data_IF_907434018733
#
_entry.id   IF_907434018733
#
_cell.length_a   1.000
_cell.length_b   1.000
_cell.length_c   1.000
_cell.angle_alpha   90.00
_cell.angle_beta   90.00
_cell.angle_gamma   90.00
#
_symmetry.space_group_name_H-M   'P 1'
#
loop_
_entity.id
_entity.type
_entity.pdbx_description
1 polymer ?
#
# COMPACT_ATOMS: atom_id res chain seq x y z
N UNK A 1 20.65 3.93 -20.02
CA UNK A 1 20.79 4.41 -18.55
C UNK A 1 20.86 6.27 -18.29
N UNK A 2 19.63 6.27 -17.70
CA UNK A 2 19.74 7.27 -17.50
C UNK A 2 20.26 8.30 -16.49
N UNK A 3 21.35 9.25 -16.70
CA UNK A 3 21.44 10.06 -15.30
C UNK A 3 20.97 11.34 -15.48
N UNK A 4 20.24 10.97 -13.84
CA UNK A 4 19.61 12.62 -13.29
C UNK A 4 20.52 12.83 -12.34
N UNK A 5 20.97 14.30 -12.50
CA UNK A 5 21.68 15.00 -11.79
C UNK A 5 21.21 15.80 -10.45
N UNK A 6 21.16 15.47 -9.61
CA UNK A 6 20.28 16.84 -8.34
C UNK A 6 22.01 17.41 -7.59
N UNK A 7 22.26 18.64 -7.60
CA UNK A 7 23.03 19.51 -7.21
C UNK A 7 24.42 18.65 -6.47
N UNK A 8 24.51 17.56 -6.12
CA UNK A 8 25.70 16.98 -5.31
C UNK A 8 25.35 15.84 -5.59
N UNK A 9 24.28 14.68 -6.58
CA UNK A 9 24.09 13.50 -6.31
C UNK A 9 23.59 13.12 -7.66
N UNK A 10 24.22 11.99 -8.06
CA UNK A 10 23.72 11.06 -9.64
C UNK A 10 23.26 10.35 -9.18
N UNK A 11 21.81 10.03 -9.59
CA UNK A 11 21.45 8.85 -9.55
C UNK A 11 21.02 8.21 -11.17
N UNK A 12 21.25 6.44 -10.86
CA UNK A 12 21.16 6.07 -12.59
C UNK A 12 19.73 5.38 -12.81
N UNK A 13 19.28 5.45 -13.70
CA UNK A 13 17.81 4.77 -13.54
C UNK A 13 18.10 3.57 -14.91
N UNK A 14 17.77 2.19 -14.50
CA UNK A 14 18.02 1.78 -15.95
C UNK A 14 16.79 1.35 -17.01
N UNK A 15 16.81 2.45 -18.33
CA UNK A 15 16.14 2.69 -19.26
C UNK A 15 15.49 1.44 -19.63
N UNK A 16 15.58 0.10 -19.33
CA UNK A 16 15.18 -1.37 -19.53
C UNK A 16 15.16 -1.92 -18.33
N UNK A 17 14.13 -2.85 -18.24
CA UNK A 17 13.68 -3.98 -17.48
C UNK A 17 14.44 -4.93 -17.56
N UNK A 18 14.51 -5.55 -19.01
CA UNK A 18 14.94 -6.61 -19.49
C UNK A 18 16.88 -6.26 -19.63
N UNK A 19 17.10 -5.04 -19.12
CA UNK A 19 18.57 -4.64 -18.94
C UNK A 19 19.13 -4.87 -17.97
N UNK A 20 17.90 -4.48 -16.74
CA UNK A 20 18.18 -4.57 -15.77
C UNK A 20 18.55 -6.53 -14.93
N UNK A 21 17.35 -6.86 -15.19
CA UNK A 21 17.66 -8.28 -14.94
C UNK A 21 19.01 -9.45 -15.49
N UNK A 22 19.63 -9.11 -17.12
CA UNK A 22 20.60 -9.25 -17.66
C UNK A 22 21.93 -8.79 -16.71
N UNK A 23 21.87 -7.84 -16.54
CA UNK A 23 22.58 -6.97 -15.23
C UNK A 23 22.80 -8.02 -13.83
N UNK A 24 21.66 -8.16 -13.32
CA UNK A 24 21.62 -8.92 -11.91
C UNK A 24 21.78 -10.02 -12.22
N UNK A 25 21.57 -11.19 -13.50
CA UNK A 25 21.87 -12.20 -13.12
C UNK A 25 23.75 -12.13 -13.81
N UNK A 26 23.94 -11.48 -14.46
CA UNK A 26 25.07 -11.73 -14.36
C UNK A 26 26.18 -11.44 -12.81
N UNK A 27 25.71 -10.47 -12.00
CA UNK A 27 26.39 -10.14 -10.91
C UNK A 27 25.80 -10.71 -9.46
N UNK A 28 24.53 -11.60 -10.06
CA UNK A 28 24.29 -12.20 -8.99
C UNK A 28 25.10 -13.04 -7.73
N UNK A 29 26.48 -13.66 -8.20
CA UNK A 29 27.19 -13.94 -7.60
C UNK A 29 28.22 -13.00 -6.86
N UNK A 30 28.32 -11.85 -7.56
CA UNK A 30 29.46 -10.96 -7.08
C UNK A 30 28.31 -10.03 -5.90
N UNK A 31 28.54 -10.05 -4.68
CA UNK A 31 27.70 -9.55 -3.73
C UNK A 31 28.02 -7.91 -3.78
N UNK A 32 29.68 -7.34 -3.77
CA UNK A 32 30.34 -6.37 -3.46
C UNK A 32 29.59 -5.86 -5.30
N UNK A 33 29.16 -6.15 -6.13
CA UNK A 33 28.93 -5.39 -7.44
C UNK A 33 27.04 -4.74 -7.31
N UNK A 34 26.34 -5.82 -6.89
CA UNK A 34 25.17 -5.84 -5.89
C UNK A 34 24.96 -4.70 -4.94
N UNK A 35 25.77 -4.88 -3.93
CA UNK A 35 26.18 -3.87 -3.32
C UNK A 35 26.68 -2.14 -3.72
N UNK A 36 27.37 -2.19 -4.24
CA UNK A 36 27.43 -0.60 -5.04
C UNK A 36 26.60 -0.76 -6.36
N UNK A 37 26.17 -1.32 -6.86
CA UNK A 37 24.77 -1.03 -7.53
C UNK A 37 23.59 -0.27 -6.97
N UNK A 38 23.17 -1.13 -5.49
CA UNK A 38 22.13 -0.97 -4.69
C UNK A 38 22.86 0.40 -3.96
N UNK A 39 23.58 0.43 -3.61
CA UNK A 39 23.87 2.15 -3.28
C UNK A 39 24.00 3.56 -3.91
N UNK A 40 24.24 2.77 -5.45
CA UNK A 40 24.39 3.84 -6.66
C UNK A 40 22.51 4.39 -7.06
N UNK A 41 21.72 3.50 -7.02
CA UNK A 41 20.38 3.44 -7.15
C UNK A 41 19.03 4.49 -6.43
N UNK A 42 19.85 3.92 -5.24
CA UNK A 42 18.48 4.78 -3.97
C UNK A 42 17.50 4.98 -4.71
N UNK A 43 17.10 3.71 -4.91
CA UNK A 43 15.37 4.13 -5.48
C UNK A 43 14.57 2.55 -4.68
N UNK A 44 13.80 3.23 -4.57
CA UNK A 44 12.27 1.75 -4.23
C UNK A 44 12.44 0.46 -4.93
N UNK A 45 12.28 0.95 -6.34
CA UNK A 45 12.40 -0.27 -6.92
C UNK A 45 13.64 -1.14 -6.98
N UNK A 46 15.40 -0.56 -6.83
CA UNK A 46 16.14 -0.81 -6.41
C UNK A 46 15.95 -1.85 -5.26
N UNK A 47 15.13 -1.26 -4.42
CA UNK A 47 14.83 -2.34 -2.81
C UNK A 47 14.46 -3.54 -3.36
N UNK A 48 13.29 -3.22 -4.05
CA UNK A 48 12.18 -4.38 -4.00
C UNK A 48 13.08 -5.29 -4.98
N UNK A 49 13.77 -5.09 -5.64
CA UNK A 49 15.05 -5.87 -6.47
C UNK A 49 15.60 -6.77 -5.63
N UNK A 50 16.42 -5.94 -5.12
CA UNK A 50 17.14 -6.57 -4.04
C UNK A 50 16.28 -7.76 -2.95
N UNK A 51 15.34 -7.20 -2.64
CA UNK A 51 14.44 -8.40 -1.78
C UNK A 51 13.96 -9.84 -2.96
N UNK A 52 13.91 -8.93 -4.28
CA UNK A 52 12.87 -10.34 -5.24
C UNK A 52 14.47 -11.39 -5.46
N UNK A 53 15.80 -10.71 -5.25
CA UNK A 53 16.73 -11.97 -5.62
C UNK A 53 16.82 -12.62 -4.00
N UNK A 54 16.90 -12.14 -3.14
CA UNK A 54 16.65 -13.06 -1.77
C UNK A 54 15.32 -13.82 -1.92
N UNK A 55 14.36 -13.31 -2.26
CA UNK A 55 13.26 -14.22 -2.32
C UNK A 55 13.60 -15.37 -3.24
N UNK A 56 13.66 -15.12 -4.00
CA UNK A 56 13.83 -15.98 -4.99
C UNK A 56 15.23 -16.91 -4.94
N UNK A 57 16.03 -16.64 -4.21
CA UNK A 57 17.54 -17.54 -3.46
C UNK A 57 18.90 -17.25 -4.39
N UNK A 58 18.55 -16.36 -5.06
CA UNK A 58 19.78 -15.85 -5.64
C UNK A 58 20.51 -15.32 -5.35
N UNK A 59 19.93 -14.88 -3.97
CA UNK A 59 20.49 -14.12 -2.87
C UNK A 59 20.89 -14.53 -1.17
N UNK A 60 21.61 -14.94 -0.99
CA UNK A 60 21.72 -15.38 0.89
C UNK A 60 21.26 -14.17 1.46
N UNK A 61 20.67 -15.19 2.35
CA UNK A 61 19.71 -13.91 3.69
C UNK A 61 21.17 -13.10 4.23
N UNK A 62 22.17 -13.93 4.11
CA UNK A 62 23.39 -13.64 5.15
C UNK A 62 23.69 -11.57 4.14
N UNK A 63 24.30 -11.89 2.80
CA UNK A 63 24.43 -11.37 2.26
C UNK A 63 23.31 -9.89 1.57
N UNK A 64 22.08 -9.98 1.75
CA UNK A 64 21.11 -9.58 1.34
C UNK A 64 20.96 -8.89 2.85
N UNK A 65 21.48 -9.33 3.81
CA UNK A 65 21.18 -8.15 5.41
C UNK A 65 22.90 -7.18 5.57
N UNK A 66 24.32 -7.71 4.56
CA UNK A 66 24.85 -7.21 4.67
C UNK A 66 25.06 -5.63 4.20
N UNK A 67 24.07 -6.09 2.50
CA UNK A 67 23.73 -4.99 2.05
C UNK A 67 23.20 -3.96 2.55
N UNK A 68 21.75 -4.67 2.95
CA UNK A 68 21.15 -3.55 3.53
C UNK A 68 22.07 -2.70 4.76
N UNK A 69 22.46 -2.97 5.66
CA UNK A 69 23.45 -2.85 6.83
C UNK A 69 24.63 -1.65 6.14
N UNK A 70 24.96 -1.93 5.22
CA UNK A 70 25.81 -1.03 4.69
C UNK A 70 25.44 0.35 3.43
N UNK A 71 23.93 -0.12 2.76
CA UNK A 71 23.34 0.93 2.49
C UNK A 71 22.89 2.06 3.54
N UNK A 72 22.45 1.46 4.97
CA UNK A 72 21.70 2.35 5.92
C UNK A 72 23.26 2.81 6.88
N UNK A 73 24.59 2.56 6.80
CA UNK A 73 25.37 3.32 7.48
C UNK A 73 25.93 4.28 6.47
N UNK A 74 25.95 3.85 5.02
CA UNK A 74 26.27 5.36 3.97
C UNK A 74 25.41 6.55 4.75
N UNK A 75 23.69 5.65 4.61
CA UNK A 75 22.82 7.21 4.35
C UNK A 75 22.78 7.95 5.73
N UNK A 76 23.32 7.35 6.76
CA UNK A 76 23.56 7.75 8.45
C UNK A 76 24.82 8.37 8.04
N UNK A 77 25.80 7.98 7.30
CA UNK A 77 26.76 9.01 7.28
C UNK A 77 26.39 10.22 6.37
N UNK A 78 25.88 10.57 5.27
CA UNK A 78 25.61 11.46 4.30
C UNK A 78 24.45 11.89 4.44
N UNK A 79 23.76 12.10 5.91
CA UNK A 79 22.31 12.33 6.49
C UNK A 79 21.46 12.55 6.18
N UNK A 80 21.37 11.25 5.35
CA UNK A 80 20.00 11.06 4.12
C UNK A 80 20.06 12.06 2.93
N UNK A 81 21.18 12.34 2.77
CA UNK A 81 20.98 13.81 1.42
C UNK A 81 20.65 12.41 0.08
N UNK A 82 19.36 13.09 -0.64
CA UNK A 82 19.29 12.65 -1.80
C UNK A 82 18.20 11.22 -1.93
N UNK A 83 17.75 11.24 -0.71
CA UNK A 83 16.66 10.00 -0.75
C UNK A 83 15.12 9.80 -0.50
N UNK A 84 14.38 9.87 -0.87
CA UNK A 84 13.10 9.37 -0.18
C UNK A 84 12.76 8.82 1.24
N UNK A 85 11.78 9.55 1.91
CA UNK A 85 11.08 9.40 2.66
C UNK A 85 10.53 7.48 2.79
N UNK A 86 9.87 7.19 1.35
CA UNK A 86 9.43 5.79 0.89
C UNK A 86 10.64 4.89 1.11
N UNK A 87 12.09 5.07 0.36
CA UNK A 87 13.04 4.76 0.82
C UNK A 87 13.61 4.19 1.60
N UNK A 88 13.98 5.52 2.65
CA UNK A 88 14.30 4.98 3.74
C UNK A 88 13.45 3.78 4.81
N UNK A 89 11.91 4.36 4.55
CA UNK A 89 11.08 3.47 5.63
C UNK A 89 11.13 2.18 4.44
N UNK A 90 11.15 1.85 3.27
CA UNK A 90 10.96 0.26 2.92
C UNK A 90 12.47 0.11 3.40
N UNK A 91 13.46 0.56 3.12
CA UNK A 91 14.93 -0.61 4.04
C UNK A 91 14.80 -0.62 5.36
N UNK A 92 14.49 0.10 6.28
CA UNK A 92 14.02 -0.23 7.64
C UNK A 92 12.86 -1.23 7.75
N UNK A 93 11.79 -1.47 6.55
CA UNK A 93 10.81 -2.55 7.14
C UNK A 93 11.64 -3.62 6.67
N UNK A 94 11.99 -4.00 5.44
CA UNK A 94 13.21 -5.18 5.41
C UNK A 94 13.85 -5.12 6.56
N UNK A 95 14.31 -4.68 7.18
CA UNK A 95 15.03 -5.65 8.62
C UNK A 95 13.88 -5.66 9.93
N UNK A 96 12.80 -4.93 10.18
CA UNK A 96 12.07 -5.06 11.17
C UNK A 96 11.43 -6.36 11.06
N UNK A 97 11.37 -6.97 9.37
CA UNK A 97 10.49 -8.08 9.15
C UNK A 97 11.51 -9.36 9.48
N UNK A 98 12.85 -8.95 9.30
CA UNK A 98 14.17 -9.91 9.75
C UNK A 98 14.52 -9.96 11.37
N UNK A 99 13.95 -8.79 11.87
CA UNK A 99 14.16 -9.09 13.11
C UNK A 99 12.99 -9.87 14.41
N UNK A 100 12.19 -9.31 13.51
CA UNK A 100 11.03 -10.44 14.33
C UNK A 100 10.46 -12.12 13.58
N UNK A 101 10.95 -12.48 12.93
CA UNK A 101 11.43 -13.84 12.69
C UNK A 101 13.00 -14.44 13.17
N UNK A 102 13.37 -13.51 14.26
CA UNK A 102 14.26 -14.05 15.22
C UNK A 102 15.60 -14.05 14.76
N UNK A 103 15.92 -14.03 13.67
CA UNK A 103 17.25 -14.46 13.29
C UNK A 103 18.25 -13.24 13.45
N UNK A 104 18.59 -11.92 13.62
CA UNK A 104 19.28 -10.94 13.82
C UNK A 104 19.64 -9.90 15.44
N UNK A 105 20.57 -10.05 15.79
CA UNK A 105 20.50 -9.26 17.13
C UNK A 105 21.11 -7.80 16.69
N UNK A 106 19.81 -6.66 16.60
CA UNK A 106 19.56 -5.40 16.25
C UNK A 106 21.53 -4.69 16.77
N UNK A 107 21.75 -4.50 15.41
CA UNK A 107 23.30 -3.38 15.44
C UNK A 107 22.90 -2.33 14.36
N UNK A 108 22.89 -0.80 15.13
CA UNK A 108 22.99 0.13 14.00
C UNK A 108 22.16 1.42 14.93
N UNK A 109 22.68 2.60 14.71
CA UNK A 109 22.16 4.13 14.88
C UNK A 109 20.88 4.10 14.06
N UNK A 110 19.99 3.20 13.96
CA UNK A 110 18.35 3.49 13.16
C UNK A 110 17.69 4.58 13.85
N UNK A 111 17.84 5.09 14.95
CA UNK A 111 17.46 6.07 15.55
C UNK A 111 17.19 7.47 14.80
N UNK A 112 18.56 7.53 14.06
CA UNK A 112 18.69 8.59 13.00
C UNK A 112 17.49 8.37 11.74
N UNK A 113 17.42 7.24 11.07
CA UNK A 113 16.07 6.74 10.00
C UNK A 113 15.03 7.06 10.73
N UNK A 114 14.81 6.90 11.94
CA UNK A 114 13.48 6.98 12.16
C UNK A 114 12.78 8.51 12.40
N UNK A 115 13.92 9.59 13.06
CA UNK A 115 13.71 10.84 13.26
C UNK A 115 14.05 11.34 11.20
N UNK A 116 14.92 11.04 10.45
CA UNK A 116 14.27 11.34 9.19
C UNK A 116 13.12 11.21 8.56
N UNK A 117 12.14 9.96 9.22
CA UNK A 117 10.97 9.40 8.63
C UNK A 117 10.04 11.02 9.57
N UNK A 118 10.07 11.00 10.82
CA UNK A 118 9.30 11.85 11.25
C UNK A 118 9.28 13.38 11.33
N UNK A 119 10.62 13.74 10.50
CA UNK A 119 10.96 15.02 9.87
C UNK A 119 10.02 15.35 8.54
N UNK A 120 10.61 14.19 7.56
CA UNK A 120 10.29 14.49 6.03
C UNK A 120 9.20 14.04 5.57
N UNK A 121 8.67 12.85 6.56
CA UNK A 121 7.37 12.19 5.69
C UNK A 121 6.57 12.90 5.57
N UNK A 122 6.04 14.45 5.91
CA UNK A 122 5.01 15.42 5.76
C UNK A 122 4.24 15.27 3.56
N UNK A 123 3.09 14.72 4.03
CA UNK A 123 2.22 14.53 2.80
C UNK A 123 2.54 13.38 2.14
N UNK A 124 3.82 12.76 2.43
CA UNK A 124 4.33 11.67 1.43
C UNK A 124 4.76 9.79 1.94
N UNK A 125 3.99 9.84 3.74
CA UNK A 125 4.67 8.72 4.20
C UNK A 125 3.41 7.57 3.25
N UNK A 126 4.19 6.31 3.56
CA UNK A 126 3.46 4.97 3.14
C UNK A 126 3.65 4.01 3.88
N UNK A 127 2.72 3.12 3.49
CA UNK A 127 2.11 1.91 4.18
C UNK A 127 4.10 1.27 5.03
N UNK A 128 5.05 1.61 4.67
CA UNK A 128 6.05 1.21 4.79
C UNK A 128 6.70 2.08 5.88
N UNK A 129 6.26 3.03 5.84
CA UNK A 129 6.69 4.29 7.32
C UNK A 129 5.79 4.59 8.51
N UNK A 130 4.39 3.73 8.00
CA UNK A 130 3.33 3.63 9.18
C UNK A 130 4.17 2.49 10.12
N UNK A 131 4.32 1.53 9.54
CA UNK A 131 4.78 -0.02 10.10
C UNK A 131 6.25 0.42 10.99
N UNK A 132 6.90 1.15 9.78
CA UNK A 132 8.91 1.52 10.96
C UNK A 132 7.99 2.44 11.45
N UNK A 133 7.29 3.29 11.80
CA UNK A 133 6.73 4.43 13.46
C UNK A 133 6.00 3.26 14.40
N UNK A 134 4.65 2.46 13.70
CA UNK A 134 4.66 1.48 14.51
C UNK A 134 5.71 0.79 15.40
N UNK A 135 6.41 0.15 14.52
CA UNK A 135 8.26 -0.62 15.47
C UNK A 135 8.58 -0.18 16.61
N UNK A 136 9.00 1.31 15.76
CA UNK A 136 9.68 2.39 16.58
C UNK A 136 8.65 2.92 17.87
N UNK A 137 7.22 2.93 18.35
CA UNK A 137 6.89 3.13 19.36
C UNK A 137 6.89 1.84 20.19
N UNK A 138 7.11 0.59 19.47
CA UNK A 138 6.58 -0.68 20.33
C UNK A 138 7.94 -0.97 20.68
N UNK A 139 9.28 -0.65 20.44
CA UNK A 139 10.77 -0.46 21.03
C UNK A 139 10.91 0.63 21.96
N UNK A 140 9.83 1.80 22.16
CA UNK A 140 10.08 2.32 22.80
C UNK A 140 11.39 4.18 22.30
N UNK A 141 11.61 4.16 21.36
CA UNK A 141 12.16 4.83 20.34
C UNK A 141 11.97 6.20 20.37
N UNK A 142 10.64 6.73 20.13
CA UNK A 142 9.38 7.22 20.00
C UNK A 142 8.46 7.78 21.16
N UNK A 143 7.69 8.76 21.36
CA UNK A 143 7.15 8.74 21.81
C UNK A 143 5.29 9.02 21.25
N UNK A 144 4.43 8.50 21.94
CA UNK A 144 3.31 8.29 21.72
C UNK A 144 2.96 9.80 21.08
N UNK A 145 3.04 11.22 21.65
CA UNK A 145 2.52 12.01 20.91
C UNK A 145 3.42 12.69 19.93
N UNK A 146 4.92 11.77 19.37
CA UNK A 146 5.09 11.93 17.45
C UNK A 146 4.66 11.08 17.43
N UNK A 147 3.82 9.55 17.70
CA UNK A 147 3.13 9.07 16.39
C UNK A 147 1.28 9.62 16.31
N UNK A 148 0.96 10.21 17.09
CA UNK A 148 -0.30 11.27 16.75
C UNK A 148 0.54 12.88 15.82
N UNK A 149 1.29 13.04 15.79
CA UNK A 149 1.51 14.07 15.49
C UNK A 149 1.84 13.78 13.80
N UNK A 150 2.53 12.49 13.71
CA UNK A 150 3.11 11.80 12.81
C UNK A 150 1.64 11.84 11.70
N UNK A 151 1.18 11.15 12.46
CA UNK A 151 -0.34 10.45 11.51
C UNK A 151 -0.93 11.90 11.29
N UNK A 152 -1.41 12.74 12.35
CA UNK A 152 -1.92 14.29 11.75
C UNK A 152 -1.48 14.73 10.20
N UNK A 153 0.03 14.43 10.32
CA UNK A 153 0.70 15.37 9.19
C UNK A 153 0.43 14.46 7.60
N UNK A 154 0.40 12.95 8.05
CA UNK A 154 0.36 12.08 6.96
C UNK A 154 -1.31 11.83 6.71
N UNK A 155 -2.12 11.79 7.18
CA UNK A 155 -3.31 10.95 7.04
C UNK A 155 -3.69 11.43 5.68
N UNK A 156 -3.28 12.91 4.57
CA UNK A 156 -3.72 13.26 3.22
C UNK A 156 -3.32 12.22 2.28
N UNK A 157 -1.99 11.47 2.86
CA UNK A 157 -1.13 10.69 1.96
C UNK A 157 -1.72 9.40 2.22
N UNK A 158 -2.63 8.80 2.66
CA UNK A 158 -2.92 7.68 2.95
C UNK A 158 -3.84 7.33 1.97
N UNK A 159 -3.77 6.04 0.27
CA UNK A 159 -4.71 6.18 -0.70
C UNK A 159 -5.33 4.54 -0.90
N UNK A 160 -4.79 4.05 0.08
CA UNK A 160 -4.86 2.28 -0.12
C UNK A 160 -5.31 1.43 1.17
N UNK A 161 -6.20 0.71 1.11
CA UNK A 161 -6.93 -0.26 2.48
C UNK A 161 -5.27 -0.67 3.43
N UNK A 162 -4.20 -0.97 2.45
CA UNK A 162 -2.89 -1.24 3.38
C UNK A 162 -2.44 0.03 4.06
N UNK A 163 -2.48 0.94 4.13
CA UNK A 163 -2.23 2.22 4.44
C UNK A 163 -2.93 2.49 5.90
N UNK A 164 -4.64 2.54 5.43
CA UNK A 164 -5.63 2.78 6.22
C UNK A 164 -5.50 2.03 7.27
N UNK A 165 -5.19 0.61 7.33
CA UNK A 165 -4.85 -0.09 8.33
C UNK A 165 -3.99 -0.28 9.01
N UNK A 166 -2.49 -0.10 8.28
CA UNK A 166 -1.37 0.61 9.13
C UNK A 166 -1.48 1.96 10.13
N UNK A 167 -1.86 3.20 9.82
CA UNK A 167 -2.18 3.94 9.99
C UNK A 167 -2.95 3.84 11.41
N UNK A 168 -4.63 2.85 11.26
CA UNK A 168 -5.66 2.86 12.18
C UNK A 168 -4.67 1.96 13.30
N UNK A 169 -3.91 1.10 12.86
CA UNK A 169 -3.07 0.15 13.86
C UNK A 169 -1.94 0.85 14.71
N UNK A 170 -1.51 1.73 13.82
CA UNK A 170 -0.59 2.92 14.51
C UNK A 170 -1.32 3.57 15.72
N UNK A 171 -2.56 4.56 15.53
CA UNK A 171 -2.96 5.10 16.49
C UNK A 171 -3.90 4.23 17.62
N UNK A 172 -3.96 2.73 17.30
CA UNK A 172 -4.73 2.18 17.89
C UNK A 172 -3.62 1.55 18.86
N UNK A 173 -2.35 1.90 19.16
CA UNK A 173 -0.96 1.46 20.07
C UNK A 173 -0.35 2.65 20.36
N UNK A 174 -1.29 3.60 20.36
CA UNK A 174 -1.48 5.41 21.18
C UNK A 174 -2.43 4.90 22.86
N UNK A 175 -2.15 5.08 23.59
CA UNK A 175 -2.96 5.17 24.85
C UNK A 175 -4.46 5.75 24.56
N UNK A 176 -4.94 5.60 24.98
CA UNK A 176 -6.46 6.25 24.89
C UNK A 176 -6.53 7.70 25.73
N UNK A 177 -5.59 7.79 26.56
CA UNK A 177 -5.83 8.91 27.75
C UNK A 177 -4.52 10.10 27.16
N UNK A 178 -4.24 9.86 26.02
CA UNK A 178 -2.95 11.08 25.53
C UNK A 178 -3.92 11.84 24.63
N UNK A 179 -3.66 12.91 25.47
CA UNK A 179 -4.23 14.47 24.41
C UNK A 179 -3.96 14.14 23.22
N UNK A 180 -5.19 14.58 22.26
CA UNK A 180 -5.20 14.46 20.64
C UNK A 180 -5.62 13.19 20.43
N UNK A 181 -5.51 11.89 21.09
CA UNK A 181 -5.95 10.58 20.66
C UNK A 181 -7.69 10.40 19.78
N UNK A 182 -8.30 10.90 20.51
CA UNK A 182 -9.58 11.01 19.52
C UNK A 182 -10.03 12.31 18.47
N UNK A 183 -8.95 13.34 18.51
CA UNK A 183 -8.59 14.06 16.92
C UNK A 183 -7.95 13.56 15.90
N UNK A 184 -7.00 12.45 16.48
CA UNK A 184 -6.57 11.90 15.43
C UNK A 184 -7.29 10.84 14.94
N UNK A 185 -7.76 10.03 15.70
CA UNK A 185 -8.77 8.89 14.82
C UNK A 185 -10.38 9.43 14.37
N UNK A 186 -10.62 10.58 14.61
CA UNK A 186 -11.83 11.38 13.84
C UNK A 186 -11.41 11.86 12.71
N UNK A 187 -9.69 12.67 12.61
CA UNK A 187 -9.10 12.70 11.52
C UNK A 187 -9.21 11.63 10.50
N UNK A 188 -8.46 10.38 10.77
CA UNK A 188 -8.60 9.26 10.47
C UNK A 188 -9.65 8.77 9.54
N UNK A 189 -10.81 8.91 10.26
CA UNK A 189 -11.97 8.53 10.37
C UNK A 189 -12.58 9.55 8.71
N UNK A 190 -12.33 10.53 8.72
CA UNK A 190 -13.21 11.55 7.95
C UNK A 190 -12.62 11.52 6.51
N UNK A 191 -11.10 11.52 6.78
CA UNK A 191 -10.22 10.97 5.84
C UNK A 191 -11.10 9.61 4.69
N UNK A 192 -10.77 8.77 5.57
CA UNK A 192 -11.06 7.44 5.16
C UNK A 192 -12.78 7.36 4.63
N UNK A 193 -13.59 8.28 4.63
CA UNK A 193 -14.66 8.67 4.40
C UNK A 193 -14.87 9.62 2.89
N UNK A 194 -13.95 10.63 3.15
CA UNK A 194 -14.02 11.41 2.06
C UNK A 194 -12.97 10.78 0.89
N UNK A 195 -11.82 9.75 1.24
CA UNK A 195 -11.27 9.18 0.24
C UNK A 195 -12.36 7.90 -0.52
N UNK A 196 -13.04 7.11 0.15
CA UNK A 196 -14.30 6.64 -0.36
C UNK A 196 -15.26 6.70 -1.25
N UNK A 197 -15.89 8.05 -0.91
CA UNK A 197 -16.48 9.48 -1.87
C UNK A 197 -15.76 9.55 -3.05
N UNK A 198 -14.55 10.22 -2.48
CA UNK A 198 -14.24 10.63 -4.29
C UNK A 198 -13.63 9.23 -5.07
N UNK A 199 -13.49 7.61 -4.56
CA UNK A 199 -13.03 6.89 -5.02
C UNK A 199 -14.03 5.63 -5.04
N UNK A 200 -15.29 5.76 -4.91
CA UNK A 200 -16.20 4.54 -5.03
C UNK A 200 -15.89 3.40 -5.34
N UNK A 201 -15.71 3.48 -6.97
CA UNK A 201 -15.82 1.97 -7.30
C UNK A 201 -14.97 1.41 -7.04
N UNK A 202 -13.15 1.68 -6.44
CA UNK A 202 -12.04 1.35 -6.55
C UNK A 202 -12.30 0.40 -5.20
N UNK A 203 -13.33 1.28 -4.03
CA UNK A 203 -13.35 0.64 -2.90
C UNK A 203 -14.49 -0.51 -2.88
N UNK A 204 -15.53 -0.20 -3.34
CA UNK A 204 -16.80 -1.57 -3.66
C UNK A 204 -17.13 -1.82 -5.19
N UNK A 205 -17.24 -2.84 -4.76
CA UNK A 205 -17.44 -3.68 -6.05
C UNK A 205 -19.07 -3.86 -6.61
N UNK A 206 -19.42 -2.69 -7.08
CA UNK A 206 -21.12 -2.17 -7.17
C UNK A 206 -21.49 -3.52 -7.93
N UNK A 207 -20.67 -4.31 -9.05
CA UNK A 207 -21.28 -5.30 -9.77
C UNK A 207 -22.15 -6.22 -9.15
N UNK A 208 -20.98 -6.67 -7.88
CA UNK A 208 -21.70 -7.88 -6.68
C UNK A 208 -22.75 -7.65 -5.84
N UNK A 209 -23.17 -6.10 -6.32
CA UNK A 209 -24.59 -5.78 -5.51
C UNK A 209 -25.52 -5.37 -6.67
N UNK A 210 -25.76 -5.02 -7.56
CA UNK A 210 -25.93 -5.30 -8.62
C UNK A 210 -26.70 -6.59 -9.26
N UNK A 211 -25.70 -7.29 -9.68
CA UNK A 211 -26.01 -8.96 -9.89
C UNK A 211 -27.26 -9.30 -9.07
N UNK A 212 -27.33 -8.76 -7.89
CA UNK A 212 -28.19 -9.71 -6.77
C UNK A 212 -29.67 -8.77 -7.04
N UNK A 213 -29.91 -7.84 -7.52
CA UNK A 213 -31.28 -7.20 -7.28
C UNK A 213 -31.90 -6.95 -9.06
N UNK A 214 -32.82 -7.24 -9.19
CA UNK A 214 -33.81 -6.69 -9.90
C UNK A 214 -33.46 -5.36 -11.00
N UNK A 215 -34.10 -5.23 -12.19
CA UNK A 215 -33.83 -3.90 -12.39
C UNK A 215 -35.24 -3.24 -12.00
N UNK A 216 -34.95 -1.48 -11.15
CA UNK A 216 -35.91 -0.87 -10.86
C UNK A 216 -35.94 -1.26 -9.22
N UNK A 217 -35.26 -2.34 -9.06
CA UNK A 217 -35.25 -2.47 -7.52
C UNK A 217 -34.33 -1.32 -6.29
N UNK A 218 -34.29 -0.19 -6.71
CA UNK A 218 -33.65 0.42 -6.01
C UNK A 218 -33.45 0.47 -5.02
N UNK A 219 -34.32 0.46 -4.10
CA UNK A 219 -34.32 -0.06 -2.31
C UNK A 219 -33.15 -1.28 -1.63
N UNK A 220 -33.81 -2.04 -3.17
CA UNK A 220 -32.72 -2.96 -2.55
C UNK A 220 -31.55 -2.77 -3.13
N UNK A 221 -31.05 -2.36 -4.24
CA UNK A 221 -29.96 -2.01 -4.71
C UNK A 221 -29.03 -1.08 -3.70
N UNK A 222 -29.79 -0.23 -3.02
CA UNK A 222 -29.40 0.34 -1.64
C UNK A 222 -29.15 -0.24 -0.48
N UNK A 223 -29.63 -1.39 -0.43
CA UNK A 223 -29.52 -2.11 0.65
C UNK A 223 -28.45 -3.16 0.55
N UNK A 224 -27.74 -3.55 -0.61
CA UNK A 224 -26.55 -4.52 -0.87
C UNK A 224 -25.32 -3.29 -1.13
N UNK A 225 -25.51 -2.24 -1.63
CA UNK A 225 -24.50 -1.13 -1.48
C UNK A 225 -24.06 -1.09 0.08
N UNK A 226 -25.41 -0.69 0.68
CA UNK A 226 -24.45 -0.40 2.44
C UNK A 226 -23.98 -1.61 3.08
N UNK A 227 -24.48 -3.10 2.46
CA UNK A 227 -24.14 -3.87 3.19
C UNK A 227 -22.49 -4.09 2.43
N UNK A 228 -22.13 -3.83 1.38
CA UNK A 228 -20.79 -3.39 0.99
C UNK A 228 -19.68 -2.78 1.76
N UNK A 229 -20.49 -1.50 1.60
CA UNK A 229 -20.01 -0.44 2.05
C UNK A 229 -19.60 -0.90 3.44
N UNK A 230 -20.57 -1.58 4.53
CA UNK A 230 -20.16 -1.97 5.46
C UNK A 230 -19.35 -3.27 5.94
N UNK A 231 -19.14 -4.09 5.56
CA UNK A 231 -18.38 -4.74 5.23
C UNK A 231 -17.21 -4.33 4.71
N UNK A 232 -16.88 -3.68 4.02
CA UNK A 232 -15.18 -2.79 3.72
C UNK A 232 -14.53 -2.35 4.88
N UNK A 233 -15.57 -1.02 5.20
CA UNK A 233 -15.37 -0.44 6.55
C UNK A 233 -15.00 -1.19 7.84
N UNK A 234 -15.74 -2.36 7.96
CA UNK A 234 -15.24 -3.33 8.95
C UNK A 234 -13.85 -3.86 9.08
N UNK A 235 -12.93 -4.23 7.90
CA UNK A 235 -12.03 -4.56 7.43
C UNK A 235 -10.90 -3.62 7.58
N UNK A 236 -11.16 -2.40 7.96
CA UNK A 236 -10.29 -1.02 8.00
C UNK A 236 -9.60 -0.92 9.56
N UNK A 237 -10.12 -1.87 10.17
CA UNK A 237 -9.71 -1.36 11.84
C UNK A 237 -10.36 -0.37 12.48
N UNK A 238 -11.27 0.22 11.87
CA UNK A 238 -11.88 2.08 12.57
C UNK A 238 -12.66 1.66 12.95
N UNK A 239 -13.24 2.15 13.94
CA UNK A 239 -14.82 1.81 14.48
C UNK A 239 -15.66 2.99 13.32
N UNK A 240 -16.27 2.92 12.40
CA UNK A 240 -17.04 3.36 11.82
C UNK A 240 -18.64 3.32 12.42
N UNK A 241 -19.26 4.37 11.94
CA UNK A 241 -21.24 4.59 12.47
C UNK A 241 -21.75 4.12 11.29
N UNK A 242 -23.14 3.86 11.79
CA UNK A 242 -24.13 3.76 10.32
C UNK A 242 -24.33 4.86 9.56
N UNK A 243 -24.12 6.13 10.42
CA UNK A 243 -24.08 7.43 9.97
C UNK A 243 -22.79 8.00 8.93
N UNK A 244 -21.81 6.86 8.85
CA UNK A 244 -20.68 7.10 8.14
C UNK A 244 -20.53 6.20 6.73
N UNK A 245 -21.52 5.24 7.24
CA UNK A 245 -22.18 4.54 5.62
C UNK A 245 -23.23 4.98 5.11
N UNK A 246 -23.95 5.79 5.54
CA UNK A 246 -24.65 6.84 4.94
C UNK A 246 -24.54 8.00 4.03
N UNK A 247 -23.11 8.69 4.86
CA UNK A 247 -22.53 9.61 3.83
C UNK A 247 -21.64 8.96 2.98
N UNK A 248 -21.16 7.80 2.88
CA UNK A 248 -20.58 7.03 1.95
C UNK A 248 -21.56 6.68 0.70
N UNK A 249 -22.36 6.49 0.94
CA UNK A 249 -23.48 5.34 0.13
C UNK A 249 -24.27 6.23 -0.49
N UNK A 250 -24.86 7.65 0.19
CA UNK A 250 -25.18 8.91 -0.43
C UNK A 250 -23.97 9.95 -1.00
N UNK A 251 -23.29 9.64 -1.44
CA UNK A 251 -21.75 10.15 -2.41
C UNK A 251 -22.34 9.38 -3.81
N UNK A 252 -23.06 8.58 -3.87
CA UNK A 252 -22.83 7.48 -5.09
C UNK A 252 -24.60 7.51 -5.75
N UNK A 253 -24.63 7.63 -7.03
CA UNK A 253 -26.25 7.74 -7.95
C UNK A 253 -26.29 6.15 -8.02
N UNK A 254 -26.68 5.51 -6.89
CA UNK A 254 -27.15 3.98 -7.05
C UNK A 254 -28.41 3.41 -8.11
N UNK A 255 -28.80 4.27 -7.84
CA UNK A 255 -30.08 4.46 -9.37
C UNK A 255 -29.93 4.74 -10.52
N UNK A 256 -28.78 5.75 -10.83
CA UNK A 256 -28.50 5.91 -11.64
C UNK A 256 -27.67 4.90 -12.24
N UNK A 257 -27.04 4.47 -11.81
CA UNK A 257 -25.76 3.45 -11.86
C UNK A 257 -26.60 1.84 -12.34
N UNK A 258 -27.59 2.05 -11.41
CA UNK A 258 -27.72 0.51 -11.51
C UNK A 258 -28.78 0.32 -13.04
N UNK A 259 -30.01 1.72 -13.72
CA UNK A 259 -30.26 1.60 -14.47
C UNK A 259 -29.09 1.42 -16.04
N UNK A 260 -27.82 1.93 -15.42
CA UNK A 260 -27.32 1.88 -16.51
C UNK A 260 -26.58 0.28 -16.78
N UNK A 261 -26.31 -0.13 -15.63
CA UNK A 261 -25.76 -1.40 -14.96
C UNK A 261 -26.75 -2.33 -16.25
N UNK A 262 -28.46 -2.07 -15.91
CA UNK A 262 -29.35 -3.39 -16.99
C UNK A 262 -29.18 -2.87 -18.33
N UNK A 263 -29.20 -1.42 -18.39
CA UNK A 263 -28.88 -1.16 -20.23
C UNK A 263 -27.24 -1.66 -20.70
N UNK A 264 -26.33 -1.53 -20.21
CA UNK A 264 -24.79 -2.22 -20.15
C UNK A 264 -25.45 -3.81 -20.99
N UNK A 265 -25.89 -4.73 -20.21
CA UNK A 265 -26.12 -5.72 -20.17
C UNK A 265 -27.72 -6.12 -20.73
N UNK A 266 -27.71 -5.22 -21.42
CA UNK A 266 -29.71 -5.12 -21.93
C UNK A 266 -29.65 -5.69 -23.48
N UNK A 267 -28.83 -6.42 -24.18
CA UNK A 267 -29.03 -6.36 -25.30
C UNK A 267 -29.18 -8.06 -25.70
N UNK A 268 -29.44 -8.77 -24.62
CA UNK A 268 -29.49 -10.28 -24.37
C UNK A 268 -30.40 -10.55 -23.49
N UNK A 269 -31.45 -9.87 -23.12
CA UNK A 269 -32.51 -10.63 -22.49
C UNK A 269 -33.71 -10.62 -23.06
N UNK A 270 -33.73 -11.11 -23.98
CA UNK A 270 -35.42 -11.59 -24.32
C UNK A 270 -36.06 -12.32 -23.27
N UNK A 271 -37.39 -11.87 -22.57
CA UNK A 271 -37.72 -12.36 -21.27
C UNK A 271 -38.21 -13.58 -21.52
N UNK A 272 -37.44 -14.91 -21.63
CA UNK A 272 -37.37 -16.05 -21.04
C UNK A 272 -37.06 -16.36 -19.83
N UNK A 273 -37.99 -16.92 -19.03
CA UNK A 273 -38.87 -17.70 -17.96
C UNK A 273 -38.06 -18.92 -17.96
N UNK A 274 -37.16 -19.15 -17.46
CA UNK A 274 -36.96 -20.74 -16.56
C UNK A 274 -36.02 -21.16 -15.94
N UNK A 275 -35.83 -21.41 -14.81
CA UNK A 275 -35.00 -21.79 -13.97
C UNK A 275 -33.63 -23.04 -14.78
N UNK A 276 -32.54 -22.26 -14.65
CA UNK A 276 -31.49 -23.31 -14.80
C UNK A 276 -30.24 -22.48 -14.71
N UNK A 277 -29.76 -23.41 -13.64
CA UNK A 277 -28.08 -23.14 -13.45
C UNK A 277 -27.36 -23.09 -15.00
N UNK A 278 -26.72 -22.33 -15.53
CA UNK A 278 -25.76 -22.37 -16.30
C UNK A 278 -24.28 -22.09 -16.03
N UNK A 279 -23.59 -22.81 -15.34
CA UNK A 279 -21.91 -22.15 -15.46
C UNK A 279 -21.91 -22.12 -16.26
N UNK A 280 -20.88 -20.42 -16.45
CA UNK A 280 -20.48 -20.00 -17.37
C UNK A 280 -19.27 -20.83 -17.41
N UNK A 281 -18.94 -22.02 -18.25
CA UNK A 281 -17.59 -22.47 -18.80
C UNK A 281 -17.54 -21.25 -19.68
N UNK A 282 -16.14 -21.00 -19.83
CA UNK A 282 -14.78 -20.38 -20.22
C UNK A 282 -14.70 -20.73 -20.97
N UNK A 283 -14.84 -21.09 -22.47
CA UNK A 283 -14.29 -21.01 -23.51
C UNK A 283 -13.70 -20.01 -24.83
N UNK A 284 -13.92 -18.94 -24.73
CA UNK A 284 -14.07 -18.43 -25.76
C UNK A 284 -12.21 -17.34 -26.23
N UNK A 285 -11.09 -18.52 -25.31
CA UNK A 285 -10.08 -17.85 -25.51
C UNK A 285 -9.47 -18.71 -26.91
N UNK A 286 -9.75 -20.00 -26.83
CA UNK A 286 -9.51 -20.94 -27.97
C UNK A 286 -9.47 -20.69 -30.23
N UNK A 287 -10.55 -19.82 -30.16
CA UNK A 287 -10.72 -19.69 -31.65
C UNK A 287 -9.76 -18.50 -32.12
N UNK A 288 -9.00 -17.78 -31.48
CA UNK A 288 -8.34 -16.62 -31.61
C UNK A 288 -6.79 -17.00 -32.05
N UNK A 289 -6.29 -18.27 -32.40
CA UNK A 289 -5.48 -18.88 -32.81
C UNK A 289 -5.12 -19.89 -34.13
N UNK A 290 -6.94 -19.58 -34.99
CA UNK A 290 -6.62 -21.13 -35.93
C UNK A 290 -6.76 -19.95 -36.91
N UNK A 291 -6.04 -19.41 -37.55
CA UNK A 291 -6.23 -18.89 -39.46
C UNK A 291 -4.82 -19.18 -39.55
N UNK A 292 -4.99 -20.67 -40.32
CA UNK A 292 -4.42 -20.56 -41.78
C UNK A 292 -2.59 -20.71 -41.45
#
# INVERSE_FOLDING_TARGET
>A
MNRRVFDRAATLDLFNPSIGDYVLQRYKDDVSMLRNGMQSLRSESSLTTLLSLQRNGDLSKVDFNDICNFMMGELVACGFEGVSTSYVSLLCLYRIIEINDGEIIFQGDWSCAIDFILLNADGCATYDSFVVIEWALSEGEISNKQVLDFVEKNVCSIGSDDEIRAASSLISSVPTTIEAYQENVELLKEHVINLMCDNFCEFIEVSDAFSKVGYGEYDEAEKEIKNLIKYKLSELNVNFLESDIEIVAGSYSISYELDRYYEDHGDDYSYDNDRSSKVFSINEVDELFDRS
#
